data_IF_567655607053
#
_entry.id   IF_567655607053
#
_cell.length_a   1.000
_cell.length_b   1.000
_cell.length_c   1.000
_cell.angle_alpha   90.00
_cell.angle_beta   90.00
_cell.angle_gamma   90.00
#
_symmetry.space_group_name_H-M   'P 1'
#
loop_
_entity.id
_entity.type
_entity.pdbx_description
1 polymer ?
#
# COMPACT_ATOMS: atom_id res chain seq x y z
N UNK A 1 1.51 -25.44 -6.02
CA UNK A 1 1.44 -25.07 -7.48
C UNK A 1 1.91 -23.07 -7.59
N UNK A 2 2.58 -22.61 -8.46
CA UNK A 2 2.74 -21.14 -9.09
C UNK A 2 1.89 -21.27 -10.08
N UNK A 3 1.34 -20.42 -10.24
CA UNK A 3 0.58 -19.98 -11.29
C UNK A 3 1.08 -18.69 -12.16
N UNK A 4 1.12 -18.81 -13.32
CA UNK A 4 1.26 -17.09 -14.12
C UNK A 4 0.73 -16.34 -13.86
N UNK A 5 1.23 -14.76 -13.78
CA UNK A 5 0.03 -13.73 -14.07
C UNK A 5 -0.43 -14.25 -15.23
N UNK A 6 -1.93 -13.85 -15.24
CA UNK A 6 -2.91 -13.95 -16.17
C UNK A 6 -3.26 -15.91 -16.46
N UNK A 7 -2.57 -16.65 -15.87
CA UNK A 7 -2.56 -17.96 -16.02
C UNK A 7 -4.12 -18.90 -15.89
N UNK A 8 -4.31 -19.40 -16.35
CA UNK A 8 -5.48 -20.61 -16.46
C UNK A 8 -5.16 -21.88 -15.55
N UNK A 9 -5.65 -22.32 -14.26
CA UNK A 9 -5.86 -23.58 -13.59
C UNK A 9 -7.32 -23.92 -13.71
N UNK A 10 -7.41 -25.49 -14.15
CA UNK A 10 -8.27 -26.21 -14.14
C UNK A 10 -8.69 -27.29 -12.60
N UNK A 11 -9.97 -27.20 -12.46
CA UNK A 11 -10.07 -27.55 -10.63
C UNK A 11 -11.28 -28.13 -11.14
N UNK A 12 -11.31 -29.66 -11.72
CA UNK A 12 -12.86 -30.25 -12.57
C UNK A 12 -13.75 -30.26 -11.27
N UNK A 13 -14.96 -29.69 -12.02
CA UNK A 13 -15.77 -28.94 -12.87
C UNK A 13 -15.58 -27.51 -13.12
N UNK A 14 -14.57 -27.15 -12.69
CA UNK A 14 -13.87 -25.36 -12.52
C UNK A 14 -12.85 -25.23 -13.05
N UNK A 15 -13.02 -24.23 -14.18
CA UNK A 15 -11.33 -23.54 -14.80
C UNK A 15 -11.37 -22.01 -14.39
N UNK A 16 -10.26 -21.66 -13.75
CA UNK A 16 -10.02 -20.42 -12.97
C UNK A 16 -9.24 -19.76 -13.82
N UNK A 17 -9.60 -18.68 -14.42
CA UNK A 17 -8.87 -17.77 -15.02
C UNK A 17 -8.42 -16.94 -14.07
N UNK A 18 -6.40 -16.14 -13.76
CA UNK A 18 -5.89 -15.30 -13.13
C UNK A 18 -6.25 -14.20 -13.93
N UNK A 19 -6.72 -12.53 -13.46
CA UNK A 19 -7.18 -11.37 -14.35
C UNK A 19 -5.97 -10.19 -13.28
N UNK A 20 -4.88 -9.94 -13.77
CA UNK A 20 -4.17 -9.00 -13.33
C UNK A 20 -5.02 -7.38 -13.43
N UNK A 21 -4.94 -7.22 -11.92
CA UNK A 21 -5.94 -6.06 -11.35
C UNK A 21 -4.77 -5.31 -10.39
N UNK A 22 -5.20 -3.68 -10.12
CA UNK A 22 -4.26 -3.02 -9.26
C UNK A 22 -4.68 -2.98 -8.19
N UNK A 23 -3.81 -2.75 -6.88
CA UNK A 23 -4.12 -2.98 -5.70
C UNK A 23 -2.86 -2.47 -5.01
N UNK A 24 -3.33 -2.18 -3.51
CA UNK A 24 -1.97 -2.22 -2.72
C UNK A 24 -1.03 -3.13 -2.46
N UNK A 25 -1.38 -4.54 -2.68
CA UNK A 25 -0.41 -5.24 -2.30
C UNK A 25 0.25 -5.62 -4.02
N UNK A 26 0.78 -6.24 -4.10
CA UNK A 26 1.82 -7.00 -4.98
C UNK A 26 0.98 -8.70 -5.79
N UNK A 27 1.03 -8.45 -6.95
CA UNK A 27 0.24 -8.97 -7.98
C UNK A 27 -1.46 -8.77 -7.63
N UNK A 28 -2.01 -8.48 -7.42
CA UNK A 28 -2.98 -8.26 -6.74
C UNK A 28 -3.94 -9.00 -8.27
N UNK A 29 -4.90 -10.19 -7.94
CA UNK A 29 -5.47 -10.99 -9.40
C UNK A 29 -7.33 -10.98 -8.89
N UNK A 30 -7.58 -10.28 -9.77
CA UNK A 30 -9.16 -11.30 -9.80
C UNK A 30 -9.24 -12.57 -10.31
N UNK A 31 -10.67 -13.83 -10.35
CA UNK A 31 -10.60 -14.79 -10.43
C UNK A 31 -11.70 -14.69 -11.65
N UNK A 32 -11.88 -15.28 -12.66
CA UNK A 32 -12.83 -15.71 -13.40
C UNK A 32 -13.00 -17.48 -13.50
N UNK A 33 -14.75 -17.69 -12.41
CA UNK A 33 -14.38 -18.99 -12.37
C UNK A 33 -15.68 -19.57 -12.99
N UNK A 34 -15.47 -20.00 -14.41
CA UNK A 34 -16.08 -20.80 -15.14
C UNK A 34 -16.59 -21.99 -14.52
N UNK A 35 -18.11 -22.40 -14.70
CA UNK A 35 -18.64 -23.54 -13.78
C UNK A 35 -19.18 -23.90 -15.02
N UNK A 36 -20.09 -24.94 -14.88
CA UNK A 36 -20.90 -26.14 -15.75
C UNK A 36 -22.56 -25.13 -16.11
N UNK A 37 -22.59 -24.24 -15.06
CA UNK A 37 -23.98 -22.89 -15.14
C UNK A 37 -23.48 -21.63 -15.56
N UNK A 38 -22.78 -21.59 -15.56
CA UNK A 38 -22.17 -19.77 -16.27
C UNK A 38 -20.79 -19.47 -15.52
N UNK A 39 -20.35 -18.27 -16.14
CA UNK A 39 -19.37 -18.04 -15.36
C UNK A 39 -19.39 -16.42 -14.17
N UNK A 40 -18.54 -16.74 -13.37
CA UNK A 40 -18.56 -16.01 -11.98
C UNK A 40 -17.25 -14.80 -12.25
N UNK A 41 -16.95 -13.86 -12.07
CA UNK A 41 -16.14 -12.87 -11.65
C UNK A 41 -15.67 -12.67 -10.32
N UNK A 42 -15.37 -12.73 -9.59
CA UNK A 42 -14.66 -12.21 -8.04
C UNK A 42 -13.46 -11.09 -8.24
N UNK A 43 -13.72 -10.00 -8.06
CA UNK A 43 -12.48 -9.32 -8.27
C UNK A 43 -11.42 -9.19 -6.88
N UNK A 44 -11.55 -9.58 -5.78
CA UNK A 44 -10.84 -9.56 -4.49
C UNK A 44 -11.19 -7.91 -4.55
N UNK A 45 -10.05 -7.58 -3.44
CA UNK A 45 -9.58 -6.05 -3.42
C UNK A 45 -9.16 -5.56 -4.63
N UNK A 46 -9.49 -4.46 -5.22
CA UNK A 46 -8.66 -3.68 -6.33
C UNK A 46 -9.09 -2.18 -6.81
N UNK A 47 -8.41 -1.54 -7.63
CA UNK A 47 -8.65 0.31 -7.93
C UNK A 47 -8.35 -0.14 -9.16
N UNK A 48 -8.49 0.97 -9.91
CA UNK A 48 -8.21 1.46 -10.94
C UNK A 48 -6.74 2.41 -10.76
N UNK A 49 -5.31 2.31 -10.64
CA UNK A 49 -4.61 2.88 -11.18
C UNK A 49 -4.15 3.34 -12.20
N UNK A 50 -4.02 4.40 -12.90
CA UNK A 50 -3.13 4.89 -14.26
C UNK A 50 -2.55 4.24 -14.42
N UNK A 51 -1.51 4.71 -13.33
CA UNK A 51 0.03 5.09 -13.44
C UNK A 51 0.84 3.78 -11.71
N UNK A 52 0.21 3.06 -11.71
CA UNK A 52 1.17 1.90 -11.25
C UNK A 52 2.72 2.00 -11.10
N UNK A 53 2.96 2.26 -9.79
CA UNK A 53 4.62 2.28 -9.50
C UNK A 53 5.38 0.62 -9.93
N UNK A 54 3.97 -0.54 -9.11
CA UNK A 54 4.75 -1.59 -9.11
C UNK A 54 3.54 -2.38 -10.32
N UNK A 55 3.87 -3.92 -10.81
CA UNK A 55 3.47 -4.51 -11.74
C UNK A 55 2.49 -3.50 -12.84
N UNK A 56 1.90 -4.45 -13.20
CA UNK A 56 1.30 -4.18 -14.39
C UNK A 56 -0.45 -3.66 -14.29
N UNK A 57 -0.76 -2.67 -15.13
CA UNK A 57 -2.53 -1.53 -15.75
C UNK A 57 -3.03 -3.15 -15.44
N UNK A 58 -4.40 -2.55 -14.87
CA UNK A 58 -5.41 -3.87 -14.93
C UNK A 58 -5.85 -3.85 -16.55
N UNK A 59 -6.11 -5.24 -17.24
CA UNK A 59 -6.14 -4.98 -18.40
C UNK A 59 -7.67 -4.90 -18.34
N UNK A 60 -8.08 -3.96 -18.99
CA UNK A 60 -9.37 -3.56 -19.71
C UNK A 60 -10.52 -4.29 -20.73
N UNK A 61 -9.21 -4.52 -21.26
CA UNK A 61 -9.24 -5.13 -22.95
C UNK A 61 -10.41 -6.90 -22.53
N UNK A 62 -9.48 -7.28 -21.35
CA UNK A 62 -9.43 -8.57 -20.84
C UNK A 62 -10.95 -9.16 -20.25
N UNK A 63 -11.68 -7.75 -19.64
CA UNK A 63 -12.59 -7.40 -18.49
C UNK A 63 -13.32 -7.29 -19.37
N UNK A 64 -13.16 -6.76 -20.69
CA UNK A 64 -14.39 -6.66 -21.90
C UNK A 64 -14.77 -7.39 -22.05
N UNK A 65 -13.79 -8.62 -22.84
CA UNK A 65 -14.09 -9.82 -23.40
C UNK A 65 -14.83 -11.14 -22.55
N UNK A 66 -14.05 -10.65 -21.31
CA UNK A 66 -15.06 -11.86 -20.28
C UNK A 66 -16.45 -11.22 -19.93
N UNK A 67 -16.70 -9.30 -19.95
CA UNK A 67 -18.05 -8.92 -19.97
C UNK A 67 -19.08 -9.60 -21.68
N UNK A 68 -18.43 -10.14 -22.56
CA UNK A 68 -18.85 -10.29 -23.79
C UNK A 68 -19.07 -11.91 -24.10
N UNK A 69 -17.98 -12.79 -23.25
CA UNK A 69 -18.46 -14.04 -22.91
C UNK A 69 -19.13 -13.73 -22.21
N UNK A 70 -19.99 -13.47 -21.43
CA UNK A 70 -21.17 -13.16 -20.16
C UNK A 70 -21.00 -13.93 -19.15
N UNK A 71 -21.17 -12.74 -17.91
CA UNK A 71 -21.12 -13.19 -16.62
C UNK A 71 -22.23 -13.22 -15.82
N UNK A 72 -22.41 -14.37 -15.25
CA UNK A 72 -23.46 -14.70 -14.45
C UNK A 72 -23.60 -13.85 -13.29
N UNK A 73 -22.21 -14.01 -12.61
CA UNK A 73 -22.32 -12.66 -10.87
C UNK A 73 -21.24 -12.13 -11.60
N UNK A 74 -21.03 -11.02 -10.62
CA UNK A 74 -19.20 -10.43 -9.90
C UNK A 74 -19.67 -10.34 -8.58
N UNK A 75 -18.61 -10.58 -8.31
CA UNK A 75 -18.68 -10.55 -6.51
C UNK A 75 -17.81 -9.64 -6.63
N UNK A 76 -17.51 -8.13 -5.67
CA UNK A 76 -16.66 -6.98 -6.66
C UNK A 76 -16.59 -6.27 -5.06
N UNK A 77 -15.22 -5.79 -4.81
CA UNK A 77 -15.59 -5.27 -3.97
C UNK A 77 -16.17 -3.50 -3.79
N UNK A 78 -16.27 -3.01 -2.84
CA UNK A 78 -17.12 -1.76 -3.00
C UNK A 78 -16.85 -1.01 -1.82
N UNK A 79 -15.84 -1.37 -1.03
CA UNK A 79 -15.13 -0.31 0.18
C UNK A 79 -15.67 0.97 0.11
N UNK A 80 -15.16 1.14 -1.09
CA UNK A 80 -15.40 2.81 -1.32
C UNK A 80 -16.30 3.22 -1.77
N UNK A 81 -17.73 2.64 -2.48
CA UNK A 81 -18.60 3.39 -3.10
C UNK A 81 -19.26 4.45 -2.72
N UNK A 82 -19.26 4.81 -1.53
CA UNK A 82 -19.52 5.94 -0.98
C UNK A 82 -18.77 7.83 -1.37
N UNK A 83 -17.25 6.93 -1.60
CA UNK A 83 -16.10 8.09 -2.18
C UNK A 83 -16.76 8.68 -3.59
N UNK A 84 -16.55 9.43 -3.92
CA UNK A 84 -16.60 10.66 -5.53
C UNK A 84 -15.51 10.14 -6.05
N UNK A 85 -15.61 10.44 -7.23
CA UNK A 85 -14.16 10.44 -8.37
C UNK A 85 -13.88 8.66 -8.23
N UNK A 86 -12.27 8.85 -8.71
CA UNK A 86 -11.72 8.20 -8.54
C UNK A 86 -10.41 7.70 -7.69
N UNK A 87 -9.94 6.46 -7.19
CA UNK A 87 -9.19 6.25 -6.13
C UNK A 87 -7.75 6.75 -6.46
N UNK A 88 -7.40 7.04 -7.65
CA UNK A 88 -5.87 8.14 -7.68
C UNK A 88 -5.14 6.83 -7.87
N UNK A 89 -3.44 7.63 -7.88
CA UNK A 89 -2.19 7.02 -8.39
C UNK A 89 -1.41 6.64 -7.21
N UNK A 90 -0.30 5.90 -7.38
CA UNK A 90 0.23 5.95 -6.09
C UNK A 90 1.68 6.60 -6.96
N UNK A 91 1.73 7.04 -8.49
CA UNK A 91 2.67 8.01 -8.43
C UNK A 91 2.28 9.76 -7.76
N UNK A 92 1.46 9.83 -7.98
CA UNK A 92 0.64 11.25 -7.36
C UNK A 92 1.17 11.47 -6.01
N UNK A 93 0.93 9.73 -4.69
CA UNK A 93 1.48 10.11 -3.60
C UNK A 93 3.16 9.71 -3.73
N UNK A 94 3.68 9.43 -4.31
CA UNK A 94 5.26 9.50 -4.31
C UNK A 94 5.74 10.63 -4.58
N UNK A 95 4.79 11.56 -5.58
CA UNK A 95 5.17 12.90 -5.83
C UNK A 95 5.38 14.01 -4.56
N UNK A 96 4.29 13.87 -4.04
CA UNK A 96 3.90 14.52 -2.80
C UNK A 96 4.75 14.27 -1.62
N UNK A 97 5.07 12.96 -1.37
CA UNK A 97 5.37 12.17 -0.32
C UNK A 97 7.03 12.65 -0.33
N UNK A 98 7.84 12.75 -1.87
CA UNK A 98 8.86 13.73 -1.72
C UNK A 98 8.95 14.96 -1.64
N UNK A 99 7.98 15.74 -2.20
CA UNK A 99 7.80 17.18 -1.90
C UNK A 99 7.81 17.16 -0.04
N UNK A 100 7.24 16.90 0.77
CA UNK A 100 7.16 16.61 2.11
C UNK A 100 8.39 16.05 2.80
N UNK A 101 8.93 15.07 2.39
CA UNK A 101 10.23 14.88 2.59
C UNK A 101 11.48 15.77 2.37
N UNK A 102 11.46 16.62 1.45
CA UNK A 102 12.60 17.17 0.76
C UNK A 102 12.50 18.80 2.00
N UNK A 103 11.15 18.81 2.77
CA UNK A 103 11.10 20.39 3.58
C UNK A 103 11.84 19.22 4.74
N UNK A 104 11.64 18.80 5.23
CA UNK A 104 11.65 18.14 6.48
C UNK A 104 13.28 17.88 6.43
N UNK A 105 13.77 18.34 8.26
CA UNK A 105 15.17 18.84 7.75
C UNK A 105 15.80 18.00 9.22
N UNK A 106 15.15 17.06 10.22
CA UNK A 106 15.57 15.93 11.03
C UNK A 106 15.16 14.35 10.59
N UNK A 107 15.18 13.41 11.58
CA UNK A 107 15.03 12.56 11.00
C UNK A 107 13.30 12.44 10.76
N UNK A 108 12.87 11.63 9.60
CA UNK A 108 11.78 10.73 9.14
C UNK A 108 11.78 9.67 9.37
N UNK A 109 10.33 9.28 10.42
CA UNK A 109 9.43 8.36 10.12
C UNK A 109 8.55 7.80 9.41
N UNK A 110 8.69 7.00 8.76
CA UNK A 110 7.23 6.83 7.71
C UNK A 110 6.67 5.46 8.18
N UNK A 111 5.54 5.28 8.67
CA UNK A 111 4.59 4.47 9.04
C UNK A 111 3.35 4.01 7.94
N UNK A 112 3.44 2.99 7.69
CA UNK A 112 2.49 2.18 6.91
C UNK A 112 2.03 0.58 6.60
N UNK A 113 1.07 0.15 6.24
CA UNK A 113 0.98 -1.37 6.13
C UNK A 113 2.07 -1.67 5.19
N UNK A 114 2.88 -3.08 5.88
CA UNK A 114 3.75 -3.49 5.10
C UNK A 114 3.52 -3.99 4.02
N UNK A 115 2.06 -4.52 3.76
CA UNK A 115 1.70 -5.39 2.25
C UNK A 115 1.78 -4.09 1.07
N UNK A 116 1.83 -2.88 1.63
CA UNK A 116 1.99 -2.03 0.70
C UNK A 116 3.12 -1.90 0.09
N UNK A 117 3.81 -2.62 -1.00
CA UNK A 117 4.67 -2.21 -1.70
C UNK A 117 5.09 -1.79 -2.29
N UNK A 118 4.36 -1.35 -3.01
CA UNK A 118 4.22 0.44 -4.25
C UNK A 118 4.34 1.71 -3.02
N UNK A 119 4.12 1.88 -1.32
CA UNK A 119 4.30 2.62 -0.86
C UNK A 119 5.51 2.55 -0.01
N UNK A 120 6.19 1.25 -0.17
CA UNK A 120 7.82 0.50 -0.06
C UNK A 120 8.69 1.23 -0.97
N UNK A 121 8.39 0.99 -2.05
CA UNK A 121 9.39 1.94 -3.04
C UNK A 121 9.05 3.33 -3.20
N UNK A 122 8.09 3.41 -2.83
CA UNK A 122 8.06 5.26 -2.75
C UNK A 122 8.98 5.86 -1.64
N UNK A 123 8.89 5.03 -0.23
CA UNK A 123 9.96 5.65 0.25
C UNK A 123 11.50 5.41 0.60
N UNK A 124 11.71 3.87 -0.62
CA UNK A 124 12.71 3.85 -0.64
C UNK A 124 13.54 4.94 -1.96
N UNK A 125 12.27 5.59 -2.46
CA UNK A 125 12.76 6.39 -3.69
C UNK A 125 12.88 7.44 -2.68
N UNK A 126 11.91 8.19 -1.98
CA UNK A 126 12.09 9.45 -1.51
C UNK A 126 13.45 9.65 -0.40
N UNK A 127 13.73 9.12 -0.13
CA UNK A 127 15.05 8.55 1.12
C UNK A 127 16.38 9.02 0.02
N UNK A 128 16.25 7.93 -0.90
CA UNK A 128 17.53 8.35 -1.77
C UNK A 128 17.45 9.56 -3.01
N UNK A 129 15.87 10.13 -2.89
CA UNK A 129 15.81 11.54 -3.53
C UNK A 129 16.63 12.83 -2.93
N UNK A 130 16.06 12.37 -1.61
CA UNK A 130 16.63 13.40 -0.32
C UNK A 130 18.25 13.19 0.56
N UNK A 131 18.90 12.40 -0.26
CA UNK A 131 20.38 12.06 0.18
C UNK A 131 20.24 11.18 1.80
N UNK A 132 19.22 10.60 1.82
CA UNK A 132 18.92 9.73 3.04
C UNK A 132 19.11 8.11 3.38
N UNK A 133 19.63 7.74 3.87
CA UNK A 133 19.69 6.39 4.29
C UNK A 133 18.28 6.14 4.73
N UNK A 134 17.68 4.56 4.61
CA UNK A 134 16.61 3.93 4.99
C UNK A 134 16.77 2.87 5.22
N UNK A 135 16.17 2.38 6.70
CA UNK A 135 15.95 1.38 7.44
C UNK A 135 14.12 1.28 7.69
N UNK A 136 14.44 -0.35 7.63
CA UNK A 136 13.54 -1.57 7.59
C UNK A 136 13.20 -1.63 9.59
N UNK A 137 11.61 -1.30 9.69
CA UNK A 137 11.45 -1.54 11.43
C UNK A 137 9.86 -2.25 11.77
N UNK A 138 10.56 -3.24 12.14
CA UNK A 138 9.13 -4.20 12.29
C UNK A 138 9.33 -5.66 11.32
N UNK A 139 8.85 -6.96 11.93
CA UNK A 139 9.14 -8.07 11.77
C UNK A 139 8.30 -8.14 9.77
N UNK A 140 7.53 -7.54 9.86
CA UNK A 140 6.38 -7.81 8.66
C UNK A 140 6.79 -6.73 7.27
N UNK A 141 7.24 -5.71 7.67
CA UNK A 141 8.14 -4.98 7.01
C UNK A 141 9.26 -5.73 6.20
N UNK A 142 10.31 -6.17 6.87
CA UNK A 142 11.31 -7.22 6.88
C UNK A 142 10.86 -8.46 5.50
N UNK A 143 9.95 -8.96 6.41
CA UNK A 143 9.49 -10.56 5.49
C UNK A 143 8.73 -9.97 4.20
N UNK A 144 7.84 -8.87 3.77
CA UNK A 144 7.78 -8.28 2.58
C UNK A 144 8.21 -7.53 1.94
N UNK A 145 9.69 -6.93 2.29
CA UNK A 145 10.89 -6.39 1.59
C UNK A 145 11.50 -7.39 0.99
N UNK A 146 11.48 -8.91 1.88
CA UNK A 146 12.74 -9.90 1.18
C UNK A 146 11.77 -10.93 0.29
N UNK A 147 10.58 -10.89 0.61
CA UNK A 147 9.37 -11.72 -0.31
C UNK A 147 9.59 -10.50 -1.67
N UNK A 148 9.27 -9.70 -1.32
CA UNK A 148 9.49 -8.58 -2.98
C UNK A 148 10.22 -8.99 -3.15
N UNK A 149 11.95 -8.84 -3.12
CA UNK A 149 13.34 -9.04 -3.62
C UNK A 149 12.90 -10.31 -4.18
N UNK A 150 11.94 -11.53 -3.62
CA UNK A 150 12.64 -13.04 -4.45
C UNK A 150 11.55 -12.89 -5.35
N UNK A 151 10.33 -12.24 -5.82
CA UNK A 151 9.97 -12.35 -6.55
C UNK A 151 10.13 -11.28 -7.69
N UNK A 152 11.41 -10.11 -7.78
CA UNK A 152 11.82 -9.46 -8.90
C UNK A 152 11.73 -8.33 -8.48
N UNK A 153 10.75 -7.50 -7.10
CA UNK A 153 10.13 -6.14 -7.21
C UNK A 153 11.50 -5.75 -6.23
N UNK A 154 11.45 -4.32 -6.42
CA UNK A 154 12.45 -3.27 -5.10
C UNK A 154 13.84 -4.03 -5.55
N UNK A 155 14.01 -4.50 -6.71
CA UNK A 155 15.44 -4.52 -7.22
C UNK A 155 16.67 -3.38 -7.50
N UNK A 156 15.84 -2.12 -8.34
CA UNK A 156 16.84 -0.76 -8.17
C UNK A 156 16.51 -0.10 -7.17
N UNK A 157 15.84 -0.70 -5.77
CA UNK A 157 16.24 0.49 -4.94
C UNK A 157 17.15 0.51 -3.83
N UNK A 158 17.88 1.00 -3.13
CA UNK A 158 18.95 1.78 -2.78
C UNK A 158 18.71 0.50 -1.65
N UNK A 159 19.77 -0.16 -0.54
CA UNK A 159 19.63 -1.21 -0.18
C UNK A 159 19.36 -0.70 1.56
N UNK A 160 18.08 -1.28 2.65
CA UNK A 160 18.15 -0.86 3.63
C UNK A 160 19.27 -1.02 4.70
N UNK A 161 19.88 -0.08 5.20
CA UNK A 161 20.62 -0.62 6.93
C UNK A 161 19.40 -1.18 8.35
N UNK A 162 20.63 -1.70 8.37
CA UNK A 162 20.14 -2.02 10.04
C UNK A 162 19.75 -1.47 10.60
N UNK A 163 18.56 -1.06 12.06
CA UNK A 163 18.23 -0.46 12.78
C UNK A 163 19.16 0.01 13.54
N UNK A 164 20.15 -0.92 13.86
CA UNK A 164 21.30 -0.44 15.15
C UNK A 164 22.58 -0.24 14.05
N UNK A 165 22.84 0.05 12.81
CA UNK A 165 23.60 0.48 12.32
C UNK A 165 23.41 2.09 12.11
N UNK A 166 21.83 2.16 11.35
CA UNK A 166 20.99 3.15 11.58
C UNK A 166 20.72 4.45 12.90
N UNK A 167 21.15 4.31 13.87
CA UNK A 167 21.23 5.43 14.74
C UNK A 167 22.48 5.75 14.93
N UNK A 168 23.82 5.48 14.24
CA UNK A 168 24.72 6.12 14.08
C UNK A 168 24.82 7.07 13.06
N UNK A 169 23.81 7.23 12.54
CA UNK A 169 23.93 8.24 11.59
C UNK A 169 23.10 9.65 12.05
N UNK A 170 23.09 10.82 11.62
CA UNK A 170 22.68 12.23 12.28
C UNK A 170 21.29 12.23 11.47
N UNK A 171 20.44 12.77 12.34
CA UNK A 171 19.19 12.64 12.52
C UNK A 171 18.65 13.28 10.76
N UNK A 172 19.31 14.37 10.22
CA UNK A 172 19.01 14.87 8.92
C UNK A 172 19.50 13.46 7.66
N UNK A 173 20.25 12.54 7.99
CA UNK A 173 20.25 11.56 7.16
C UNK A 173 19.93 10.38 6.99
N UNK A 174 18.52 10.09 8.18
CA UNK A 174 17.59 8.93 8.35
C UNK A 174 16.55 9.00 8.00
N UNK A 175 15.74 7.90 7.17
CA UNK A 175 14.30 7.71 7.41
C UNK A 175 14.50 6.17 8.07
N UNK A 176 13.24 5.75 9.02
CA UNK A 176 12.48 4.68 9.02
C UNK A 176 11.32 4.29 8.42
N UNK A 177 11.46 3.22 7.83
CA UNK A 177 9.97 3.01 7.16
C UNK A 177 9.68 1.86 8.49
N UNK A 178 8.16 1.80 8.67
CA UNK A 178 7.88 1.19 10.41
C UNK A 178 6.72 0.88 9.93
N UNK A 179 5.83 -0.56 10.77
CA UNK A 179 4.63 -1.08 11.13
C UNK A 179 4.16 0.18 12.11
N UNK A 180 2.87 -0.29 12.38
CA UNK A 180 2.31 0.65 13.34
C UNK A 180 1.63 1.49 12.91
N UNK A 181 1.30 1.95 11.64
CA UNK A 181 0.39 2.84 10.75
C UNK A 181 -1.54 3.12 11.80
N UNK A 182 -1.86 1.58 11.80
CA UNK A 182 -3.45 1.65 12.75
C UNK A 182 -3.06 1.64 14.35
N UNK A 183 -1.65 2.03 15.17
CA UNK A 183 -2.27 2.60 16.33
C UNK A 183 -1.73 0.72 16.94
N UNK A 184 -1.57 -0.26 16.40
CA UNK A 184 -1.43 -1.27 16.32
C UNK A 184 -0.25 -2.07 18.39
N UNK A 185 -0.55 -2.14 19.18
CA UNK A 185 -0.32 -2.26 20.45
C UNK A 185 1.31 -2.47 20.34
N UNK A 186 1.34 -4.44 19.15
CA UNK A 186 2.58 -4.59 18.53
C UNK A 186 3.81 -3.57 18.11
N UNK A 187 2.72 -2.90 17.36
CA UNK A 187 3.31 -2.34 15.93
C UNK A 187 4.80 -1.16 16.45
N UNK A 188 5.87 -0.86 15.47
CA UNK A 188 6.87 -0.92 15.77
C UNK A 188 6.50 0.97 15.98
N UNK A 189 5.77 1.79 15.57
CA UNK A 189 5.39 2.73 15.45
C UNK A 189 5.10 3.40 17.66
N UNK A 190 4.02 2.29 17.86
CA UNK A 190 3.93 2.20 18.96
C UNK A 190 4.87 2.34 19.64
N UNK A 191 6.15 1.34 19.75
CA UNK A 191 6.74 0.93 20.67
C UNK A 191 7.69 2.64 20.24
N UNK A 192 7.96 3.28 19.45
CA UNK A 192 9.04 4.08 19.21
C UNK A 192 8.60 5.37 20.03
N UNK A 193 7.02 5.67 19.75
CA UNK A 193 6.55 6.96 20.55
C UNK A 193 6.66 6.66 21.96
N UNK A 194 6.75 5.51 22.57
CA UNK A 194 6.71 4.87 23.77
C UNK A 194 8.03 5.01 24.44
N UNK A 195 8.88 4.97 23.07
CA UNK A 195 10.49 4.60 23.95
C UNK A 195 10.85 3.81 24.61
N UNK A 196 10.19 3.00 24.09
CA UNK A 196 10.64 0.92 24.26
C UNK A 196 11.15 0.42 23.30
N UNK A 197 11.26 0.87 21.94
CA UNK A 197 11.92 0.50 20.92
C UNK A 197 13.41 0.18 21.45
N UNK A 198 14.16 -0.77 21.16
CA UNK A 198 15.70 -0.82 21.71
C UNK A 198 16.62 -0.19 20.70
N UNK A 199 16.32 0.11 19.26
CA UNK A 199 17.34 0.64 18.19
C UNK A 199 17.00 1.82 17.46
N UNK A 200 15.25 2.24 17.72
CA UNK A 200 14.97 3.77 17.07
C UNK A 200 14.79 4.57 17.91
N UNK A 201 14.92 5.51 17.92
CA UNK A 201 14.65 6.63 18.84
C UNK A 201 13.96 8.03 17.92
N UNK A 202 13.21 8.91 18.87
CA UNK A 202 12.14 9.99 18.54
C UNK A 202 12.64 10.92 19.10
N UNK A 203 12.63 12.41 18.63
CA UNK A 203 13.61 13.02 19.56
C UNK A 203 12.70 14.19 18.87
N UNK A 204 12.63 15.58 20.05
CA UNK A 204 12.00 16.74 19.27
C UNK A 204 12.75 17.60 18.09
N UNK A 205 11.36 17.66 17.07
CA UNK A 205 11.50 17.88 15.64
C UNK A 205 12.09 17.41 15.03
N UNK A 206 11.85 16.01 15.00
CA UNK A 206 11.03 14.41 13.97
C UNK A 206 10.51 14.91 13.67
N UNK A 207 9.95 13.91 12.73
CA UNK A 207 8.63 14.18 11.59
C UNK A 207 8.42 12.18 11.66
N UNK A 208 6.87 12.27 12.27
CA UNK A 208 6.05 11.27 11.34
C UNK A 208 5.27 11.64 10.05
N UNK A 209 5.47 10.79 9.47
CA UNK A 209 4.45 10.62 8.01
C UNK A 209 4.00 9.43 8.38
N UNK A 210 2.52 9.47 8.59
CA UNK A 210 1.64 8.12 8.89
C UNK A 210 0.30 8.12 7.19
N UNK A 211 1.38 7.32 6.41
CA UNK A 211 0.81 6.77 5.00
C UNK A 211 0.31 6.25 5.05
N UNK A 212 -0.75 6.24 5.58
CA UNK A 212 -2.28 5.42 5.59
C UNK A 212 -3.30 5.88 5.91
N UNK A 213 -4.92 5.33 5.02
CA UNK A 213 -5.94 6.11 5.97
C UNK A 213 -6.18 5.26 7.11
N UNK A 214 -6.90 6.22 7.97
CA UNK A 214 -7.14 5.83 9.45
C UNK A 214 -8.32 4.64 8.87
N UNK A 215 -8.43 3.21 9.32
CA UNK A 215 -8.99 2.17 9.62
C UNK A 215 -10.35 2.52 10.54
N UNK A 216 -11.82 2.57 10.28
CA UNK A 216 -13.03 2.69 11.23
C UNK A 216 -12.80 1.74 12.35
N UNK A 217 -12.98 2.76 13.79
CA UNK A 217 -12.27 2.04 15.13
C UNK A 217 -11.28 2.29 15.46
N UNK A 218 -10.02 2.63 15.01
CA UNK A 218 -8.75 3.03 15.22
C UNK A 218 -8.68 4.19 15.37
N UNK A 219 -9.42 5.23 15.13
CA UNK A 219 -9.58 6.31 15.32
C UNK A 219 -9.21 6.81 16.85
N UNK A 220 -9.47 6.41 17.84
CA UNK A 220 -9.44 6.96 18.85
C UNK A 220 -7.64 6.10 19.97
N UNK A 221 -7.20 5.37 18.91
CA UNK A 221 -5.50 4.94 19.44
C UNK A 221 -5.17 5.37 18.69
N UNK A 222 -5.27 6.33 17.21
CA UNK A 222 -4.53 6.72 16.37
C UNK A 222 -4.19 8.07 16.78
N UNK A 223 -5.30 9.07 17.44
CA UNK A 223 -5.41 10.25 17.98
C UNK A 223 -4.65 10.04 19.09
N UNK A 224 -5.04 9.47 20.08
CA UNK A 224 -3.92 8.90 20.95
C UNK A 224 -2.83 9.36 20.94
N UNK A 225 -1.86 8.54 20.32
CA UNK A 225 -0.64 8.52 19.17
C UNK A 225 -0.27 9.72 18.94
N UNK A 226 -0.56 10.30 18.26
CA UNK A 226 -0.95 11.50 17.26
C UNK A 226 -0.03 12.73 18.22
N UNK A 227 -1.30 12.71 19.49
CA UNK A 227 -1.03 13.74 20.46
C UNK A 227 -0.19 13.30 21.57
N UNK A 228 0.47 12.62 21.69
CA UNK A 228 1.45 11.99 22.49
C UNK A 228 2.60 12.63 21.58
N UNK A 229 3.11 12.40 20.45
CA UNK A 229 4.10 12.91 19.31
C UNK A 229 3.83 14.10 19.34
N UNK A 230 2.68 14.84 18.71
CA UNK A 230 2.72 15.84 19.03
C UNK A 230 3.39 17.18 20.09
N UNK A 231 2.62 16.09 21.90
CA UNK A 231 3.25 16.78 22.85
C UNK A 231 4.73 16.50 23.09
N UNK A 232 5.07 15.77 22.42
CA UNK A 232 6.84 15.57 22.87
C UNK A 232 7.91 16.44 21.21
N UNK A 233 7.20 17.30 20.68
CA UNK A 233 7.68 17.69 19.65
C UNK A 233 7.74 17.69 18.35
N UNK A 234 7.25 16.63 17.98
CA UNK A 234 7.11 15.78 17.10
C UNK A 234 6.20 16.35 15.82
N UNK A 235 7.06 16.37 14.70
CA UNK A 235 6.15 16.78 13.42
C UNK A 235 4.55 15.69 13.22
N UNK A 236 3.53 15.56 13.02
CA UNK A 236 2.74 14.68 12.40
C UNK A 236 2.19 15.41 11.30
N UNK A 237 2.55 14.04 10.06
CA UNK A 237 1.75 14.56 8.43
C UNK A 237 1.24 13.35 8.90
N UNK A 238 -0.18 13.67 8.51
CA UNK A 238 -1.00 12.35 7.88
C UNK A 238 -2.09 12.87 6.72
N UNK A 239 -2.82 11.86 6.52
CA UNK A 239 -3.72 12.31 5.35
C UNK A 239 -4.73 13.73 5.29
N UNK A 240 -4.67 13.84 6.67
CA UNK A 240 -5.66 15.27 6.94
C UNK A 240 -5.19 16.16 6.40
N UNK A 241 -3.50 16.28 6.42
CA UNK A 241 -2.87 17.28 6.22
C UNK A 241 -2.19 17.69 5.17
N UNK A 242 -1.70 16.81 4.22
CA UNK A 242 -0.87 16.18 2.96
C UNK A 242 -1.26 15.05 2.18
N UNK A 243 -1.42 14.94 1.01
CA UNK A 243 -1.89 13.89 0.11
C UNK A 243 -0.54 12.96 0.26
N UNK A 244 -0.65 12.37 1.53
CA UNK A 244 0.36 11.30 0.88
C UNK A 244 -0.27 9.53 0.96
N UNK A 245 -1.27 9.78 0.98
CA UNK A 245 -2.27 8.56 0.83
C UNK A 245 -3.04 8.44 -0.49
N UNK A 246 -3.36 6.98 -1.19
CA UNK A 246 -4.47 6.78 -1.95
C UNK A 246 -4.80 5.65 -1.79
N UNK A 247 -5.95 5.05 -1.65
CA UNK A 247 -6.96 3.99 -1.14
C UNK A 247 -6.71 2.40 -1.74
N UNK A 248 -6.42 1.62 -1.96
CA UNK A 248 -6.26 0.28 -2.27
C UNK A 248 -7.57 -0.23 -3.31
N UNK A 249 -8.78 0.62 -2.75
CA UNK A 249 -9.63 -0.02 -2.79
C UNK A 249 -10.54 1.18 -3.64
N UNK A 250 -11.38 1.10 -4.99
CA UNK A 250 -11.83 1.28 -5.87
C UNK A 250 -13.30 2.43 -5.37
N UNK A 251 -12.89 3.84 -5.67
CA UNK A 251 -14.19 4.69 -5.70
C UNK A 251 -14.99 4.49 -6.59
N UNK A 252 -16.31 5.35 -6.69
CA UNK A 252 -17.68 5.23 -7.22
C UNK A 252 -17.13 5.27 -8.85
N UNK A 253 -16.63 5.58 -9.24
CA UNK A 253 -16.09 6.14 -11.03
C UNK A 253 -15.31 4.80 -11.25
N UNK A 254 -14.60 4.03 -10.35
CA UNK A 254 -13.88 3.13 -10.46
C UNK A 254 -15.09 1.98 -10.81
N UNK A 255 -15.63 1.73 -10.17
CA UNK A 255 -16.34 0.84 -10.18
C UNK A 255 -17.69 0.96 -11.10
N UNK A 256 -17.84 2.29 -11.42
CA UNK A 256 -18.63 2.40 -12.69
C UNK A 256 -18.19 1.16 -14.17
N UNK A 257 -16.68 1.59 -14.08
CA UNK A 257 -16.14 1.13 -15.10
C UNK A 257 -15.84 -0.37 -15.02
N UNK A 258 -15.50 -0.51 -13.74
CA UNK A 258 -15.75 -1.89 -13.99
C UNK A 258 -17.08 -3.05 -14.20
N UNK A 259 -18.26 -2.53 -13.92
CA UNK A 259 -19.50 -2.71 -13.88
C UNK A 259 -19.82 -2.70 -15.47
N UNK A 260 -19.41 -1.51 -16.22
CA UNK A 260 -19.43 -1.46 -17.58
C UNK A 260 -18.28 -2.37 -18.44
N UNK A 261 -17.44 -2.69 -18.09
CA UNK A 261 -16.54 -3.82 -18.64
C UNK A 261 -17.23 -5.14 -18.67
N UNK A 262 -17.76 -5.72 -17.66
CA UNK A 262 -17.75 -6.87 -17.51
C UNK A 262 -19.50 -7.32 -17.55
N UNK A 263 -20.38 -6.24 -17.30
CA UNK A 263 -21.77 -5.85 -17.06
C UNK A 263 -22.53 -7.60 -16.74
N UNK A 264 -21.92 -7.93 -15.59
CA UNK A 264 -22.61 -9.21 -14.83
C UNK A 264 -24.23 -9.03 -14.97
N UNK A 265 -24.82 -10.20 -15.45
CA UNK A 265 -26.31 -10.66 -14.67
C UNK A 265 -26.83 -9.86 -13.04
N UNK A 266 -26.00 -10.14 -12.12
CA UNK A 266 -26.13 -9.89 -10.73
C UNK A 266 -24.95 -9.87 -10.30
#
# INVERSE_FOLDING_TARGET
KIVELNGTVSLDPFEIEYITLTHSILEPNGLRIKTPVGSILHTGDWKVDPDPLIGDKINENRLKEIGEEGVLAMICDSTNVFSAGRSGSELDVRKNLLNVMSRLKKRIIVTSFASNVARMETAFYCAEKTGRQISLVGRSMHRIYKAARQCGYLKNTIEPIDPREAKNFSREKIVYLCTGSQGEPMGAMMRISSYTHPDVFIEQGDAVIFSSKIIPGNEKKLYKLHNQLVRDGIEVISEENEFIHVSGHPNREDLKDMYNWVKPKC
#
